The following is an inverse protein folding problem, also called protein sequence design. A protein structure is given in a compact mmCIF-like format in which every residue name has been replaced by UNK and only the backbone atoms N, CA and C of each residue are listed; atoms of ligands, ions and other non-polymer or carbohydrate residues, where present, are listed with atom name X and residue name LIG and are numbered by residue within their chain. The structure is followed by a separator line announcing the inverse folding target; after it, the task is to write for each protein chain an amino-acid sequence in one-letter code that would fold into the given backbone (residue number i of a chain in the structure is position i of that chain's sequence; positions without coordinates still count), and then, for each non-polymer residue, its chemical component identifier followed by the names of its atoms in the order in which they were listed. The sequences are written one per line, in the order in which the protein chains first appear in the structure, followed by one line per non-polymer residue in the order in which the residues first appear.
data_IF_096355303184
#
_entry.id   IF_096355303184
#
_cell.length_a   1.000
_cell.length_b   1.000
_cell.length_c   1.000
_cell.angle_alpha   90.00
_cell.angle_beta   90.00
_cell.angle_gamma   90.00
#
_symmetry.space_group_name_H-M   'P 1'
#
loop_
_entity.id
_entity.type
_entity.pdbx_description
1 polymer ?
#
# COMPACT_ATOMS: atom_id res chain seq x y z
N UNK A 1 10.12 26.32 -11.71
CA UNK A 1 11.23 26.07 -10.21
C UNK A 1 12.74 26.37 -10.32
N UNK A 2 13.48 26.63 -9.89
CA UNK A 2 14.67 26.88 -9.97
C UNK A 2 14.98 25.47 -9.31
N UNK A 3 15.83 25.00 -9.34
CA UNK A 3 16.38 23.05 -8.62
C UNK A 3 16.84 23.12 -7.26
N UNK A 4 17.10 24.39 -6.61
CA UNK A 4 17.55 24.65 -4.89
C UNK A 4 16.24 24.99 -4.53
N UNK A 5 15.13 25.62 -5.28
CA UNK A 5 14.01 25.63 -4.63
C UNK A 5 13.38 24.75 -4.92
N UNK A 6 13.11 23.71 -5.85
CA UNK A 6 12.82 22.34 -5.64
C UNK A 6 12.91 21.49 -4.80
N UNK A 7 14.35 21.54 -4.34
CA UNK A 7 14.49 20.71 -3.14
C UNK A 7 14.64 20.80 -2.36
N UNK A 8 14.84 22.24 -2.03
CA UNK A 8 14.18 22.70 -0.18
C UNK A 8 12.52 22.45 0.16
N UNK A 9 11.82 22.73 -1.25
CA UNK A 9 10.35 22.51 -0.98
C UNK A 9 10.04 21.26 -0.78
N UNK A 10 10.76 19.76 -2.07
CA UNK A 10 10.79 18.43 -1.05
C UNK A 10 11.19 18.40 -0.22
N UNK A 11 12.02 18.48 0.24
CA UNK A 11 12.57 18.48 1.72
C UNK A 11 11.71 18.66 2.68
N UNK A 12 11.45 19.48 2.83
CA UNK A 12 10.14 20.09 3.17
C UNK A 12 8.56 19.07 3.50
N UNK A 13 8.70 18.59 2.10
CA UNK A 13 7.14 17.43 2.13
C UNK A 13 7.80 16.69 2.64
N UNK A 14 8.80 15.93 2.64
CA UNK A 14 9.52 14.80 3.48
C UNK A 14 9.29 14.85 4.79
N UNK A 15 9.87 15.90 5.51
CA UNK A 15 9.45 16.12 6.58
C UNK A 15 8.28 16.22 7.11
N UNK A 16 7.26 16.74 6.55
CA UNK A 16 5.86 16.78 6.56
C UNK A 16 5.15 15.18 6.50
N UNK A 17 5.68 14.57 5.70
CA UNK A 17 5.49 13.31 5.65
C UNK A 17 5.54 12.22 7.06
N UNK A 18 6.89 12.41 7.02
CA UNK A 18 7.40 11.92 8.63
C UNK A 18 6.99 12.42 9.97
N UNK A 19 6.28 13.39 10.14
CA UNK A 19 5.57 14.05 11.25
C UNK A 19 4.10 13.45 10.41
N UNK A 20 3.26 13.10 10.12
CA UNK A 20 2.10 12.47 9.52
C UNK A 20 2.33 11.06 9.77
N UNK A 21 3.45 10.58 9.63
CA UNK A 21 3.51 8.87 9.60
C UNK A 21 4.10 8.71 11.20
N UNK A 22 4.64 9.76 11.69
CA UNK A 22 5.00 9.53 12.89
C UNK A 22 3.72 9.53 13.95
N UNK A 23 3.01 10.91 14.07
CA UNK A 23 1.92 10.97 15.00
C UNK A 23 0.60 10.27 14.24
N UNK A 24 0.13 9.48 13.68
CA UNK A 24 -0.54 8.23 12.79
C UNK A 24 -1.81 9.14 12.48
N UNK A 25 -1.46 10.31 11.97
CA UNK A 25 -2.43 11.13 11.06
C UNK A 25 -3.20 10.28 10.55
N UNK A 26 -2.56 10.10 9.47
CA UNK A 26 -2.93 9.03 7.90
C UNK A 26 -3.77 8.13 8.21
N UNK A 27 -3.59 7.23 9.63
CA UNK A 27 -4.11 6.34 10.10
C UNK A 27 -5.91 6.74 10.58
N UNK A 28 -5.70 7.95 10.96
CA UNK A 28 -6.89 8.58 12.33
C UNK A 28 -7.71 9.27 10.75
N UNK A 29 -7.22 9.77 9.90
CA UNK A 29 -7.63 10.04 8.44
C UNK A 29 -8.43 9.35 7.98
N UNK A 30 -7.65 7.90 7.75
CA UNK A 30 -8.41 7.09 6.75
C UNK A 30 -9.32 6.11 7.72
N UNK A 31 -9.49 6.55 9.29
CA UNK A 31 -10.65 6.00 10.44
C UNK A 31 -11.56 6.46 9.96
N UNK A 32 -11.56 8.18 9.82
CA UNK A 32 -11.93 8.87 10.25
C UNK A 32 -12.96 8.95 8.94
N UNK A 33 -12.19 8.44 7.58
CA UNK A 33 -13.42 8.38 6.32
C UNK A 33 -14.38 7.57 6.09
N UNK A 34 -13.87 5.97 6.76
CA UNK A 34 -14.31 4.87 6.94
C UNK A 34 -15.61 5.15 7.58
N UNK A 35 -16.09 5.86 8.35
CA UNK A 35 -17.41 6.36 9.11
C UNK A 35 -18.23 6.16 7.95
N UNK A 36 -19.21 5.69 7.96
CA UNK A 36 -20.29 6.17 7.22
C UNK A 36 -21.13 7.44 6.98
N UNK A 37 -21.21 8.26 8.23
CA UNK A 37 -21.49 9.32 8.47
C UNK A 37 -20.48 10.69 7.30
N UNK A 38 -19.71 10.73 7.24
CA UNK A 38 -18.34 11.46 6.57
C UNK A 38 -18.71 11.18 4.56
N UNK A 39 -18.65 9.95 3.79
CA UNK A 39 -18.72 9.35 2.56
C UNK A 39 -19.26 8.76 2.61
N UNK A 40 -20.69 8.68 2.85
CA UNK A 40 -21.93 7.74 2.29
C UNK A 40 -21.40 7.01 1.40
N UNK A 41 -20.92 7.58 0.47
CA UNK A 41 -21.09 7.43 -1.10
C UNK A 41 -19.56 6.29 -1.16
N UNK A 42 -18.80 6.15 -0.37
CA UNK A 42 -17.43 5.58 0.28
C UNK A 42 -17.17 4.07 -0.32
N UNK A 43 -17.21 3.68 -1.46
CA UNK A 43 -17.41 2.34 -2.05
C UNK A 43 -16.22 1.52 -1.94
N UNK A 44 -14.81 2.29 -2.80
CA UNK A 44 -13.57 1.81 -2.89
C UNK A 44 -12.22 2.38 -2.12
N UNK A 45 -11.68 1.49 -1.62
CA UNK A 45 -10.56 1.88 -0.99
C UNK A 45 -9.14 0.53 -2.22
N UNK A 46 -8.45 2.27 -2.48
CA UNK A 46 -6.79 1.70 -3.10
C UNK A 46 -5.86 1.98 -2.53
N UNK A 47 -4.80 1.19 -2.29
CA UNK A 47 -3.55 1.26 -1.91
C UNK A 47 -2.75 1.21 -3.13
N UNK A 48 -1.74 2.00 -3.42
CA UNK A 48 -0.81 1.81 -4.65
C UNK A 48 -0.04 2.09 -4.41
N UNK A 49 1.39 2.17 -4.59
CA UNK A 49 3.28 2.73 -5.09
C UNK A 49 2.99 4.18 -6.32
N UNK A 50 1.71 3.77 -7.15
CA UNK A 50 1.63 4.49 -8.82
C UNK A 50 0.50 5.94 -8.58
N UNK A 51 0.64 6.50 -6.93
CA UNK A 51 -0.31 7.50 -7.28
C UNK A 51 0.45 8.72 -8.03
N UNK A 52 1.88 9.15 -7.84
CA UNK A 52 2.48 10.28 -8.85
C UNK A 52 2.89 9.61 -10.09
N UNK A 53 2.58 8.22 -10.08
CA UNK A 53 2.42 8.67 -12.00
C UNK A 53 3.60 8.93 -12.96
N UNK A 54 3.73 9.85 -13.64
CA UNK A 54 4.74 10.44 -14.23
C UNK A 54 5.02 12.18 -13.80
N UNK A 55 5.98 12.59 -13.98
CA UNK A 55 6.01 13.78 -13.67
C UNK A 55 5.25 15.06 -14.97
N UNK A 56 4.34 15.55 -14.03
CA UNK A 56 2.96 16.39 -14.80
C UNK A 56 2.01 15.21 -14.98
N UNK A 57 2.13 14.00 -15.00
CA UNK A 57 1.04 13.12 -15.08
C UNK A 57 0.93 12.13 -14.23
N UNK A 58 0.05 12.56 -13.29
CA UNK A 58 0.18 12.00 -12.13
C UNK A 58 -0.97 10.75 -12.28
N UNK A 59 -1.48 9.63 -11.53
CA UNK A 59 -2.18 8.47 -11.89
C UNK A 59 -3.44 9.02 -11.01
N UNK A 60 -3.09 9.55 -9.93
CA UNK A 60 -3.88 10.05 -8.77
C UNK A 60 -3.78 11.17 -8.70
N UNK A 61 -4.68 12.48 -8.79
CA UNK A 61 -4.70 13.70 -8.27
C UNK A 61 -5.15 14.30 -7.14
N UNK A 62 -4.44 13.21 -6.28
CA UNK A 62 -4.22 13.78 -4.87
C UNK A 62 -4.32 15.37 -4.27
N UNK A 63 -5.10 15.51 -3.39
CA UNK A 63 -4.99 16.75 -2.71
C UNK A 63 -3.70 17.59 -2.58
N UNK A 64 -2.65 16.70 -2.31
CA UNK A 64 -1.12 17.20 -2.06
C UNK A 64 -1.00 17.10 -3.55
N UNK A 65 -0.82 16.53 -4.39
CA UNK A 65 -0.07 16.36 -5.67
C UNK A 65 -1.01 17.52 -6.30
N UNK A 66 -2.18 17.79 -6.22
CA UNK A 66 -3.04 19.05 -7.37
C UNK A 66 -2.36 20.68 -6.23
N UNK A 67 -1.68 20.70 -5.04
CA UNK A 67 -1.33 21.67 -4.61
C UNK A 67 0.30 22.13 -4.68
N UNK A 68 1.00 21.09 -5.59
CA UNK A 68 2.27 21.22 -6.40
C UNK A 68 2.34 22.46 -6.82
N UNK A 69 3.25 23.34 -6.57
CA UNK A 69 4.06 24.88 -7.47
C UNK A 69 3.77 24.14 -9.19
N UNK A 70 3.61 25.26 -9.74
CA UNK A 70 3.80 25.18 -11.28
C UNK A 70 5.24 24.62 -11.52
N UNK A 71 5.51 23.78 -12.16
CA UNK A 71 6.67 23.07 -12.87
C UNK A 71 7.62 22.96 -11.64
N UNK A 72 7.48 22.32 -10.36
CA UNK A 72 8.03 21.68 -9.61
C UNK A 72 8.30 20.07 -9.91
N UNK A 73 9.69 20.17 -9.75
CA UNK A 73 10.10 18.90 -10.39
C UNK A 73 10.80 18.55 -9.32
N UNK A 74 10.40 16.64 -9.25
CA UNK A 74 11.14 16.32 -7.94
C UNK A 74 11.14 14.98 -7.92
N UNK A 75 11.80 14.02 -7.13
CA UNK A 75 12.00 12.80 -7.32
C UNK A 75 10.66 11.76 -6.59
N UNK A 76 10.00 11.06 -7.76
CA UNK A 76 9.26 10.19 -7.76
C UNK A 76 9.41 9.07 -6.43
N UNK A 77 8.98 9.33 -5.16
CA UNK A 77 8.65 8.25 -4.44
C UNK A 77 8.19 7.01 -4.72
N UNK A 78 8.74 6.03 -4.57
CA UNK A 78 8.68 4.45 -5.23
C UNK A 78 8.28 3.65 -4.36
N UNK A 79 7.21 3.96 -3.57
CA UNK A 79 6.57 2.71 -2.51
C UNK A 79 6.85 0.92 -2.68
N UNK A 80 6.21 0.13 -1.69
CA UNK A 80 6.28 -1.21 -1.80
C UNK A 80 7.55 -1.84 -2.32
N UNK A 81 8.50 -1.30 -1.58
CA UNK A 81 9.71 -1.81 -1.55
C UNK A 81 10.64 -2.22 -2.65
N UNK A 82 10.72 -1.30 -3.54
CA UNK A 82 11.94 -0.71 -4.61
C UNK A 82 12.76 -0.01 -3.02
N UNK A 83 13.39 -0.57 -2.48
CA UNK A 83 14.27 -0.11 -1.17
C UNK A 83 15.75 0.32 -1.68
N UNK A 84 15.99 1.61 -2.41
CA UNK A 84 17.29 1.95 -2.55
C UNK A 84 17.64 2.22 -4.01
N UNK A 85 18.09 2.75 -4.76
CA UNK A 85 18.33 3.41 -6.20
C UNK A 85 17.47 3.51 -6.88
N UNK A 86 16.97 4.89 -7.37
CA UNK A 86 16.72 5.43 -8.76
C UNK A 86 16.99 4.62 -10.04
N UNK A 87 18.11 3.80 -10.00
CA UNK A 87 19.11 2.92 -10.99
C UNK A 87 18.77 1.13 -10.54
N UNK A 88 18.77 0.83 -9.51
CA UNK A 88 18.24 -0.60 -9.13
C UNK A 88 16.86 -0.89 -9.65
N UNK A 89 16.04 -1.57 -11.15
CA UNK A 89 14.90 -1.76 -10.74
C UNK A 89 15.01 -3.20 -10.81
N UNK A 90 15.45 -4.02 -9.89
CA UNK A 90 15.50 -5.46 -9.51
C UNK A 90 15.04 -4.95 -8.48
N UNK A 91 13.83 -5.19 -7.77
CA UNK A 91 13.06 -6.16 -6.67
C UNK A 91 14.10 -6.56 -5.95
N UNK A 92 13.98 -5.75 -4.60
CA UNK A 92 14.80 -6.19 -3.38
C UNK A 92 14.43 -7.96 -2.80
N UNK A 93 15.00 -8.89 -2.76
CA UNK A 93 14.24 -9.86 -1.93
C UNK A 93 13.07 -9.59 -1.26
N UNK A 94 11.97 -10.20 -0.59
CA UNK A 94 11.04 -9.66 0.55
C UNK A 94 11.90 -10.84 1.20
N UNK A 95 11.79 -10.05 2.72
CA UNK A 95 12.10 -10.62 3.84
C UNK A 95 11.08 -11.33 4.40
N UNK A 96 11.67 -12.93 5.20
CA UNK A 96 10.35 -12.89 6.11
C UNK A 96 9.47 -12.10 6.89
N UNK A 97 7.99 -12.36 6.65
CA UNK A 97 6.99 -11.79 7.71
C UNK A 97 6.47 -11.25 9.00
N UNK A 98 7.92 -11.77 9.84
CA UNK A 98 8.25 -11.92 11.45
C UNK A 98 8.63 -10.50 11.47
N UNK A 99 9.73 -9.97 10.78
CA UNK A 99 10.24 -8.57 11.10
C UNK A 99 9.52 -7.66 10.84
N UNK A 100 9.55 -6.45 12.56
CA UNK A 100 8.45 -5.34 11.74
C UNK A 100 9.13 -4.68 11.18
N UNK A 101 10.35 -3.97 10.77
CA UNK A 101 10.80 -3.17 10.22
C UNK A 101 10.80 -3.73 8.16
N UNK A 102 10.64 -5.43 8.30
CA UNK A 102 10.14 -5.28 7.14
C UNK A 102 8.88 -5.08 6.87
N UNK A 103 7.55 -5.14 7.57
CA UNK A 103 6.55 -4.86 7.65
C UNK A 103 6.07 -3.69 7.51
N UNK A 104 7.00 -2.36 7.88
CA UNK A 104 6.41 -1.22 7.97
C UNK A 104 7.15 -0.61 6.49
N UNK A 105 7.93 -1.36 5.69
CA UNK A 105 7.34 -1.22 4.30
C UNK A 105 5.95 -1.29 3.81
N UNK A 106 5.40 -2.20 4.44
CA UNK A 106 3.97 -2.47 3.73
C UNK A 106 2.95 -1.78 4.84
N UNK A 107 2.92 -0.19 5.31
CA UNK A 107 2.05 -0.02 6.64
C UNK A 107 0.97 -0.24 6.06
N UNK A 108 1.01 0.77 4.98
CA UNK A 108 -0.40 1.34 4.62
C UNK A 108 -1.62 0.15 3.96
N UNK A 109 -0.88 -1.14 3.41
CA UNK A 109 -1.69 -2.41 3.44
C UNK A 109 -2.39 -2.99 4.93
N UNK A 110 -1.24 -2.65 6.19
CA UNK A 110 -1.29 -3.15 7.71
C UNK A 110 -2.60 -2.49 7.71
N UNK A 111 -2.44 -0.92 7.51
CA UNK A 111 -3.77 -0.09 8.76
C UNK A 111 -4.80 -0.40 7.63
N UNK A 112 -5.07 -0.56 6.09
CA UNK A 112 -6.27 -0.63 5.53
C UNK A 112 -7.18 -2.35 6.08
N UNK A 113 -6.39 -3.18 5.92
CA UNK A 113 -6.38 -4.66 6.25
C UNK A 113 -7.10 -4.17 7.80
N UNK A 114 -6.39 -3.86 8.84
CA UNK A 114 -6.86 -3.71 10.42
C UNK A 114 -7.80 -3.03 10.36
N UNK A 115 -8.32 -1.60 9.67
CA UNK A 115 -9.45 -0.96 9.97
C UNK A 115 -10.73 -1.28 9.26
N UNK A 116 -10.54 -2.78 7.97
CA UNK A 116 -11.78 -2.75 7.26
C UNK A 116 -12.34 -4.35 8.10
N UNK A 117 -10.62 -4.90 8.48
CA UNK A 117 -11.24 -5.91 9.65
C UNK A 117 -12.39 -5.82 10.98
N UNK A 118 -12.20 -4.54 11.34
CA UNK A 118 -12.67 -4.09 12.42
C UNK A 118 -13.79 -4.37 12.57
N UNK A 119 -14.54 -5.10 13.31
CA UNK A 119 -16.30 -5.37 13.31
C UNK A 119 -16.76 -4.07 13.66
N UNK A 120 -16.30 -3.55 14.66
CA UNK A 120 -17.06 -2.42 15.58
C UNK A 120 -16.50 -0.67 14.48
N UNK A 121 -15.82 -1.08 13.20
CA UNK A 121 -16.18 0.01 12.32
C UNK A 121 -16.61 -0.44 11.61
N UNK A 122 -18.29 -0.01 11.22
CA UNK A 122 -19.86 -0.38 10.36
C UNK A 122 -18.69 0.53 8.76
N UNK A 123 -19.02 0.22 7.58
CA UNK A 123 -18.31 0.62 6.45
C UNK A 123 -19.12 0.25 5.51
N UNK A 124 -19.31 0.82 4.29
CA UNK A 124 -20.00 0.75 2.98
C UNK A 124 -18.75 -0.50 2.00
N UNK A 125 -17.18 -0.64 2.27
CA UNK A 125 -16.60 -0.44 1.03
C UNK A 125 -16.72 -2.03 0.52
N UNK A 126 -16.84 -2.02 -1.05
CA UNK A 126 -17.33 -2.92 -1.53
C UNK A 126 -16.01 -3.44 -2.70
N UNK A 127 -15.45 -2.72 -2.56
CA UNK A 127 -13.84 -2.84 -3.71
C UNK A 127 -12.98 -2.37 -3.09
N UNK A 128 -12.13 -3.42 -2.88
CA UNK A 128 -10.48 -2.97 -2.25
C UNK A 128 -9.34 -3.50 -3.17
N UNK A 129 -8.71 -2.66 -2.99
CA UNK A 129 -7.41 -2.93 -4.05
C UNK A 129 -6.37 -2.87 -3.97
N UNK A 130 -5.09 -3.20 -3.36
CA UNK A 130 -3.60 -3.35 -3.23
C UNK A 130 -2.88 -3.42 -4.71
N UNK A 131 -2.96 -2.70 -5.64
CA UNK A 131 -2.71 -2.80 -6.87
C UNK A 131 -1.11 -1.78 -7.12
N UNK A 132 -0.36 -2.45 -7.67
CA UNK A 132 0.79 -2.20 -8.16
C UNK A 132 1.13 -1.76 -9.41
N UNK A 133 -0.12 -1.32 -9.98
CA UNK A 133 -0.25 -0.30 -11.49
C UNK A 133 1.20 -1.05 -12.49
N UNK A 134 0.86 -1.86 -12.53
CA UNK A 134 1.83 -2.69 -13.14
C UNK A 134 3.94 -2.80 -12.54
N UNK A 135 3.83 -2.23 -11.72
CA UNK A 135 5.29 -1.76 -11.75
C UNK A 135 5.58 -3.19 -10.84
N UNK A 136 7.42 -3.06 -11.07
CA UNK A 136 7.94 -4.43 -10.35
C UNK A 136 7.43 -4.37 -9.37
N UNK A 137 6.72 -4.49 -8.60
CA UNK A 137 6.76 -4.43 -6.72
C UNK A 137 5.08 -4.84 -6.38
N UNK A 138 4.84 -5.20 -4.98
CA UNK A 138 3.83 -5.78 -4.63
C UNK A 138 3.85 -5.87 -3.11
N UNK A 139 2.35 -6.88 -2.83
CA UNK A 139 2.48 -6.95 -1.08
C UNK A 139 3.34 -8.17 -1.05
N UNK A 140 4.26 -8.44 -0.27
CA UNK A 140 5.05 -9.25 -0.09
C UNK A 140 4.50 -10.85 0.38
N UNK A 141 4.92 -11.63 -0.70
CA UNK A 141 4.23 -12.96 -0.42
C UNK A 141 4.13 -13.87 0.60
N UNK A 142 5.29 -13.98 1.11
CA UNK A 142 5.67 -14.09 2.28
C UNK A 142 4.44 -13.92 3.87
N UNK A 143 4.06 -13.64 3.58
CA UNK A 143 2.46 -12.60 4.77
C UNK A 143 1.77 -14.23 4.66
N UNK A 144 1.65 -14.92 3.27
CA UNK A 144 0.73 -16.18 3.58
C UNK A 144 1.29 -17.74 3.83
N UNK A 145 2.92 -17.49 4.22
CA UNK A 145 3.73 -18.62 4.65
C UNK A 145 3.11 -19.31 6.01
N UNK A 146 2.85 -17.97 7.18
CA UNK A 146 2.74 -18.77 8.70
C UNK A 146 1.60 -17.84 9.13
N UNK A 147 0.71 -18.06 9.61
CA UNK A 147 -0.13 -17.47 10.48
C UNK A 147 0.24 -16.12 10.99
N UNK A 148 -0.47 -15.53 10.39
CA UNK A 148 -0.24 -13.73 11.63
C UNK A 148 -1.26 -13.16 11.38
N UNK A 149 -1.41 -11.46 11.80
CA UNK A 149 -2.41 -10.45 12.30
C UNK A 149 -2.83 -10.37 10.76
N UNK A 150 -2.26 -9.78 10.00
CA UNK A 150 -2.26 -9.01 8.68
C UNK A 150 -2.96 -10.23 7.60
N UNK A 151 -2.83 -11.79 7.56
CA UNK A 151 -3.24 -12.63 7.04
C UNK A 151 -4.61 -12.82 7.77
N UNK A 152 -5.01 -12.90 9.21
CA UNK A 152 -6.02 -13.23 9.68
C UNK A 152 -7.23 -11.81 9.31
N UNK A 153 -7.05 -10.37 9.33
CA UNK A 153 -7.32 -9.35 8.81
C UNK A 153 -7.78 -9.57 7.55
N UNK A 154 -6.96 -9.92 6.95
CA UNK A 154 -7.36 -9.88 5.42
C UNK A 154 -8.59 -10.96 4.99
N UNK A 155 -8.15 -12.56 5.73
CA UNK A 155 -9.17 -13.19 5.48
C UNK A 155 -11.00 -12.63 6.35
N UNK A 156 -10.97 -12.04 7.09
CA UNK A 156 -11.88 -11.29 8.12
C UNK A 156 -12.44 -10.28 6.86
N UNK A 157 -11.78 -9.21 6.31
CA UNK A 157 -11.98 -8.73 5.10
C UNK A 157 -13.06 -9.10 3.96
N UNK A 158 -12.37 -10.44 3.47
CA UNK A 158 -12.88 -10.80 2.00
C UNK A 158 -14.08 -11.76 2.83
N UNK A 159 -14.26 -12.35 3.96
CA UNK A 159 -15.70 -12.71 4.34
C UNK A 159 -16.46 -11.95 4.37
N UNK A 160 -16.27 -10.84 4.87
CA UNK A 160 -17.25 -9.70 5.05
C UNK A 160 -18.39 -9.37 4.17
N UNK A 161 -19.60 -9.31 4.25
CA UNK A 161 -20.96 -9.57 3.06
C UNK A 161 -20.66 -7.96 2.62
N UNK A 162 -20.87 -7.87 1.05
CA UNK A 162 -21.03 -6.76 0.30
C UNK A 162 -19.68 -6.16 -0.29
N UNK A 163 -18.90 -7.29 0.11
CA UNK A 163 -17.25 -7.15 -0.51
C UNK A 163 -17.57 -7.68 -2.57
N UNK A 164 -16.94 -6.53 -3.43
CA UNK A 164 -17.94 -7.42 -4.42
C UNK A 164 -17.03 -7.26 -5.69
N UNK A 165 -15.78 -7.04 -5.02
CA UNK A 165 -14.08 -6.76 -5.65
C UNK A 165 -13.34 -6.90 -5.28
N UNK A 166 -11.89 -7.82 -5.20
CA UNK A 166 -10.91 -7.80 -4.66
C UNK A 166 -9.55 -7.69 -5.57
N UNK A 167 -8.77 -6.78 -5.13
CA UNK A 167 -6.90 -6.77 -6.27
C UNK A 167 -6.04 -7.00 -5.54
N UNK A 168 -5.18 -7.76 -5.32
CA UNK A 168 -3.74 -7.96 -4.64
C UNK A 168 -2.95 -8.45 -5.96
N UNK A 169 -1.89 -7.11 -6.13
CA UNK A 169 -0.65 -7.71 -6.29
C UNK A 169 0.55 -8.35 -5.51
N UNK A 170 1.01 -9.12 -5.72
CA UNK A 170 1.99 -9.57 -4.91
C UNK A 170 3.61 -8.84 -5.64
N UNK A 171 4.52 -8.96 -4.74
CA UNK A 171 6.00 -8.88 -5.48
C UNK A 171 6.83 -10.34 -4.81
N UNK A 172 6.66 -11.57 -5.97
CA UNK A 172 7.72 -12.70 -5.94
C UNK A 172 9.08 -12.20 -6.32
N UNK A 173 9.77 -12.48 -5.13
CA UNK A 173 11.48 -11.48 -5.22
C UNK A 173 12.12 -12.38 -6.89
N UNK A 174 13.14 -12.12 -7.09
CA UNK A 174 14.12 -13.19 -8.17
C UNK A 174 13.81 -14.44 -7.84
N UNK A 175 13.24 -15.16 -8.03
CA UNK A 175 13.28 -17.01 -7.38
C UNK A 175 14.36 -17.83 -8.45
N UNK A 176 15.89 -17.05 -8.39
CA UNK A 176 16.44 -17.65 -8.60
C UNK A 176 17.05 -19.06 -7.52
N UNK A 177 16.47 -19.83 -7.52
CA UNK A 177 16.58 -21.23 -6.97
C UNK A 177 15.45 -22.35 -6.41
N UNK A 178 13.98 -21.63 -6.10
CA UNK A 178 12.96 -21.75 -5.82
C UNK A 178 12.62 -23.17 -6.82
N UNK A 179 12.00 -24.42 -6.47
CA UNK A 179 11.51 -25.50 -7.04
C UNK A 179 10.06 -25.48 -7.33
N UNK A 180 9.41 -25.57 -8.64
CA UNK A 180 7.94 -25.61 -8.73
C UNK A 180 7.16 -26.17 -7.60
N UNK A 181 7.81 -27.12 -6.37
CA UNK A 181 6.91 -27.43 -5.34
C UNK A 181 6.96 -26.45 -4.21
N UNK A 182 7.80 -25.35 -4.49
CA UNK A 182 7.66 -24.16 -3.45
C UNK A 182 6.14 -22.98 -3.76
N UNK A 183 5.67 -23.08 -4.75
CA UNK A 183 4.84 -22.45 -5.29
C UNK A 183 3.17 -22.99 -4.53
N UNK A 184 3.04 -24.04 -3.50
CA UNK A 184 1.95 -24.65 -3.36
C UNK A 184 0.93 -23.68 -2.24
N UNK A 185 1.58 -21.95 -2.00
CA UNK A 185 1.03 -21.11 -1.02
C UNK A 185 0.15 -20.76 -2.14
N UNK A 186 -0.15 -20.42 -3.53
CA UNK A 186 -0.88 -20.49 -4.43
C UNK A 186 -1.84 -21.51 -4.17
N UNK A 187 -1.50 -22.76 -3.74
CA UNK A 187 -3.19 -23.54 -3.71
C UNK A 187 -3.64 -23.79 -2.21
N UNK A 188 -2.91 -22.74 -1.38
CA UNK A 188 -3.49 -22.46 -0.02
C UNK A 188 -4.37 -21.68 -0.24
N UNK A 189 -5.63 -21.71 -1.07
CA UNK A 189 -6.67 -21.11 -1.29
C UNK A 189 -7.53 -21.85 0.42
N UNK A 190 -7.29 -21.86 1.12
CA UNK A 190 -8.06 -22.56 1.94
C UNK A 190 -9.24 -21.30 2.56
N UNK A 191 -9.89 -20.42 2.52
CA UNK A 191 -10.77 -20.19 3.16
C UNK A 191 -11.49 -21.08 3.92
N UNK A 192 -11.11 -21.81 4.76
CA UNK A 192 -12.54 -22.59 5.57
C UNK A 192 -13.48 -21.84 5.73
N UNK A 193 -14.34 -22.40 5.01
CA UNK A 193 -16.34 -21.89 5.20
C UNK A 193 -16.39 -22.68 6.08
#
# INVERSE_FOLDING_TARGET
MPSREALSYYNSLVQQQDNVIESGADEQAFRYALQESRFPHLEKVTVTPAAHGFLFFPLYETPMIRAFPYGFVYPIQRGWSCAGHVYDDAPQPAEPWEDEEEKRKWRGFRIVLRHLADPKLPHNISQLSFDNNKLATGINHLIFNQPNEEYDNLCRTLERPGLKSFTLSLVMGYLSGWDAEEWNFFKMGDCAV
#
